data_IF_816434132373
#
_entry.id   IF_816434132373
#
_cell.length_a   1.000
_cell.length_b   1.000
_cell.length_c   1.000
_cell.angle_alpha   90.00
_cell.angle_beta   90.00
_cell.angle_gamma   90.00
#
_symmetry.space_group_name_H-M   'P 1'
#
loop_
_entity.id
_entity.type
_entity.pdbx_description
1 polymer ?
#
# COMPACT_ATOMS: atom_id res chain seq x y z
N UNK A 1 -50.55 -9.16 -8.87
CA UNK A 1 -49.99 -8.64 -9.75
C UNK A 1 -48.63 -9.78 -10.16
N UNK A 2 -47.91 -10.16 -8.49
CA UNK A 2 -46.71 -10.81 -8.62
C UNK A 2 -46.05 -12.52 -8.82
N UNK A 3 -47.72 -13.27 -8.49
CA UNK A 3 -48.28 -14.46 -8.47
C UNK A 3 -47.40 -15.10 -9.97
N UNK A 4 -47.30 -15.00 -11.11
CA UNK A 4 -47.03 -15.28 -12.39
C UNK A 4 -45.64 -15.28 -12.51
N UNK A 5 -44.59 -14.53 -11.43
CA UNK A 5 -42.99 -14.36 -11.55
C UNK A 5 -42.30 -15.74 -10.48
N UNK A 6 -43.36 -15.80 -9.81
CA UNK A 6 -43.05 -17.19 -8.84
C UNK A 6 -43.06 -18.14 -9.49
N UNK A 7 -43.41 -18.59 -10.45
CA UNK A 7 -43.21 -19.66 -11.42
C UNK A 7 -41.55 -20.56 -11.41
N UNK A 8 -41.29 -21.61 -11.73
CA UNK A 8 -40.20 -22.49 -11.09
C UNK A 8 -39.14 -21.91 -12.34
N UNK A 9 -39.85 -21.85 -13.79
CA UNK A 9 -39.17 -21.50 -14.54
C UNK A 9 -38.18 -20.02 -14.38
N UNK A 10 -38.39 -19.04 -13.49
CA UNK A 10 -38.02 -17.72 -12.94
C UNK A 10 -36.94 -17.95 -12.34
N UNK A 11 -37.33 -18.79 -11.34
CA UNK A 11 -36.18 -19.16 -10.20
C UNK A 11 -34.39 -18.96 -11.02
N UNK A 12 -34.20 -19.51 -11.89
CA UNK A 12 -32.81 -19.04 -11.79
C UNK A 12 -32.65 -17.70 -11.55
N UNK A 13 -33.16 -17.03 -12.33
CA UNK A 13 -32.82 -15.41 -12.63
C UNK A 13 -33.31 -14.86 -11.33
N UNK A 14 -34.04 -15.07 -10.12
CA UNK A 14 -34.37 -14.68 -9.17
C UNK A 14 -33.16 -15.24 -7.98
N UNK A 15 -32.61 -16.15 -8.21
CA UNK A 15 -31.55 -16.20 -7.41
C UNK A 15 -30.09 -15.84 -7.83
N UNK A 16 -30.00 -15.76 -9.45
CA UNK A 16 -29.15 -15.14 -9.73
C UNK A 16 -28.80 -13.75 -9.71
N UNK A 17 -29.63 -12.79 -8.98
CA UNK A 17 -29.98 -11.45 -8.64
C UNK A 17 -29.69 -11.84 -7.19
N UNK A 18 -30.18 -12.78 -6.52
CA UNK A 18 -29.81 -12.67 -4.53
C UNK A 18 -28.79 -13.01 -4.63
N UNK A 19 -27.96 -14.12 -5.43
CA UNK A 19 -26.29 -14.49 -5.45
C UNK A 19 -25.52 -12.66 -5.91
N UNK A 20 -25.50 -12.25 -7.21
CA UNK A 20 -25.15 -10.85 -7.18
C UNK A 20 -25.18 -9.73 -6.44
N UNK A 21 -26.14 -9.80 -5.79
CA UNK A 21 -26.40 -8.53 -5.05
C UNK A 21 -26.06 -9.23 -3.25
N UNK A 22 -25.65 -10.64 -2.97
CA UNK A 22 -24.88 -10.80 -1.82
C UNK A 22 -23.16 -10.54 -2.06
N UNK A 23 -23.21 -11.41 -3.36
CA UNK A 23 -21.62 -10.95 -3.82
C UNK A 23 -20.95 -9.71 -3.70
N UNK A 24 -22.07 -8.65 -4.13
CA UNK A 24 -21.55 -7.26 -4.25
C UNK A 24 -21.40 -6.40 -2.82
N UNK A 25 -22.75 -6.92 -2.01
CA UNK A 25 -22.71 -6.40 -0.48
C UNK A 25 -21.25 -6.90 -0.26
N UNK A 26 -20.98 -8.21 0.17
CA UNK A 26 -20.07 -9.00 0.47
C UNK A 26 -18.84 -8.19 0.26
N UNK A 27 -18.54 -7.73 -1.24
CA UNK A 27 -17.05 -7.69 -1.20
C UNK A 27 -17.12 -5.95 -1.17
N UNK A 28 -18.15 -4.90 -0.80
CA UNK A 28 -18.54 -3.93 -0.57
C UNK A 28 -18.16 -3.57 1.06
N UNK A 29 -18.41 -4.84 1.35
CA UNK A 29 -18.14 -4.85 3.17
C UNK A 29 -16.59 -5.10 3.37
N UNK A 30 -16.54 -5.90 2.92
CA UNK A 30 -14.73 -6.48 2.69
C UNK A 30 -13.96 -5.31 2.84
N UNK A 31 -14.24 -4.42 1.08
CA UNK A 31 -13.60 -3.38 0.95
C UNK A 31 -13.40 -2.22 2.04
N UNK A 32 -14.87 -1.89 2.24
CA UNK A 32 -14.90 -1.05 3.47
C UNK A 32 -13.99 -1.32 5.09
N UNK A 33 -13.71 -2.71 5.45
CA UNK A 33 -13.32 -3.06 6.70
C UNK A 33 -11.85 -2.58 6.01
N UNK A 34 -11.35 -3.21 5.06
CA UNK A 34 -10.02 -3.03 4.32
C UNK A 34 -10.00 -1.45 5.00
N UNK A 35 -10.74 -0.60 4.19
CA UNK A 35 -10.25 0.93 4.34
C UNK A 35 -9.94 1.18 5.39
N UNK A 36 -11.21 0.91 6.51
CA UNK A 36 -10.73 0.98 8.47
C UNK A 36 -9.59 0.58 8.63
N UNK A 37 -9.19 -0.98 8.46
CA UNK A 37 -8.11 -1.19 8.85
C UNK A 37 -6.89 -0.62 8.48
N UNK A 38 -6.58 0.14 7.13
CA UNK A 38 -5.56 0.75 6.71
C UNK A 38 -5.64 1.99 7.35
N UNK A 39 -6.94 3.07 7.82
CA UNK A 39 -6.83 4.60 8.27
C UNK A 39 -6.37 4.00 9.93
N UNK A 40 -7.13 2.45 10.77
CA UNK A 40 -6.89 2.56 11.96
C UNK A 40 -5.19 2.27 11.83
N UNK A 41 -4.82 1.83 11.26
CA UNK A 41 -2.93 1.36 11.22
C UNK A 41 -2.30 2.58 10.66
N UNK A 42 -2.92 3.32 9.93
CA UNK A 42 -1.95 4.85 9.70
C UNK A 42 -2.39 5.82 10.39
N UNK A 43 -2.91 5.94 11.32
CA UNK A 43 -3.37 6.71 12.61
C UNK A 43 -2.50 6.40 13.37
N UNK A 44 -2.25 5.04 13.59
CA UNK A 44 -1.21 4.71 14.86
C UNK A 44 -0.08 5.88 14.84
N UNK A 45 0.13 6.68 15.57
CA UNK A 45 1.84 6.89 15.73
C UNK A 45 2.36 6.30 16.93
N UNK A 46 3.28 5.52 16.16
CA UNK A 46 4.51 4.55 17.23
C UNK A 46 5.75 5.56 17.21
N UNK A 47 6.11 6.75 16.53
CA UNK A 47 7.19 6.98 16.51
C UNK A 47 7.74 7.61 17.86
N UNK A 48 6.79 7.88 19.00
CA UNK A 48 7.16 7.86 20.20
C UNK A 48 7.17 6.99 21.18
N UNK A 49 7.15 5.99 20.76
CA UNK A 49 7.00 4.73 21.44
C UNK A 49 8.58 4.48 21.71
N UNK A 50 8.88 3.83 23.26
CA UNK A 50 10.27 2.92 23.42
C UNK A 50 10.61 2.04 22.08
N UNK A 51 11.79 2.02 22.50
CA UNK A 51 12.42 0.92 20.99
C UNK A 51 12.56 -0.38 21.41
N UNK A 52 11.90 -1.27 20.01
CA UNK A 52 12.30 -2.39 20.69
C UNK A 52 13.46 -3.40 20.21
N UNK A 53 13.89 -4.59 20.15
CA UNK A 53 14.89 -5.02 19.22
C UNK A 53 14.52 -5.19 17.87
N UNK A 54 15.29 -4.85 16.24
CA UNK A 54 14.67 -5.55 15.65
C UNK A 54 14.35 -7.01 14.98
N UNK A 55 14.54 -7.72 15.82
CA UNK A 55 14.60 -8.94 15.66
C UNK A 55 13.29 -9.77 16.05
N UNK A 56 12.75 -8.59 17.00
CA UNK A 56 10.97 -8.91 17.76
C UNK A 56 10.11 -8.94 16.40
N UNK A 57 10.89 -7.81 15.66
CA UNK A 57 9.89 -7.40 14.52
C UNK A 57 10.18 -8.20 13.16
N UNK A 58 10.98 -8.13 12.74
CA UNK A 58 11.06 -8.78 11.67
C UNK A 58 12.93 -9.56 11.19
N UNK A 59 12.71 -10.70 10.73
CA UNK A 59 14.12 -11.28 10.20
C UNK A 59 14.34 -10.33 8.60
N UNK A 60 15.80 -10.59 8.25
CA UNK A 60 16.34 -10.15 7.00
C UNK A 60 15.65 -10.82 5.75
N UNK A 61 14.68 -12.04 6.20
CA UNK A 61 14.01 -12.95 5.08
C UNK A 61 12.58 -12.56 5.15
N UNK A 62 12.27 -11.60 5.98
CA UNK A 62 10.69 -11.71 6.48
C UNK A 62 10.46 -10.64 5.71
N UNK A 63 9.08 -10.33 5.13
CA UNK A 63 8.21 -9.29 4.47
C UNK A 63 8.16 -7.88 5.50
N UNK A 64 7.71 -6.76 5.85
CA UNK A 64 8.05 -5.85 6.45
C UNK A 64 6.51 -5.33 7.15
N UNK A 65 6.77 -5.43 8.31
CA UNK A 65 6.05 -5.52 9.06
C UNK A 65 4.86 -4.24 9.09
N UNK A 66 3.77 -3.91 7.97
CA UNK A 66 2.96 -2.68 7.93
C UNK A 66 2.71 -2.40 9.04
N UNK A 67 2.22 -3.35 9.98
CA UNK A 67 1.63 -2.15 11.40
C UNK A 67 2.61 -1.89 12.32
N UNK A 68 4.15 -1.90 11.54
CA UNK A 68 5.49 -1.50 13.17
C UNK A 68 6.02 -0.55 11.92
N UNK A 69 4.96 0.22 11.31
CA UNK A 69 5.78 1.49 10.60
C UNK A 69 6.07 2.77 11.60
N UNK A 70 7.15 3.59 11.42
CA UNK A 70 7.68 4.21 12.47
C UNK A 70 7.56 3.82 13.90
N UNK A 71 7.78 2.38 13.70
CA UNK A 71 8.19 1.77 15.42
C UNK A 71 9.51 2.08 15.57
N UNK A 72 10.08 2.65 16.62
CA UNK A 72 11.49 2.74 16.90
C UNK A 72 12.10 1.45 17.13
N UNK A 73 13.17 0.96 16.50
CA UNK A 73 13.92 -0.13 16.88
C UNK A 73 15.24 0.25 16.63
N UNK A 74 16.06 -0.71 17.87
CA UNK A 74 17.29 -0.68 17.95
C UNK A 74 17.91 -1.85 17.23
N UNK A 75 18.95 -2.15 16.88
CA UNK A 75 20.03 -3.10 16.64
C UNK A 75 21.78 -2.51 16.81
N UNK A 76 22.38 -3.80 16.56
CA UNK A 76 24.35 -3.73 16.25
C UNK A 76 24.86 -3.88 15.24
N UNK A 77 25.62 -3.80 14.73
CA UNK A 77 25.97 -3.98 13.59
C UNK A 77 27.22 -4.20 13.39
N UNK A 78 27.98 -3.82 11.52
CA UNK A 78 28.90 -3.35 11.12
C UNK A 78 28.43 -2.46 9.60
N UNK A 79 29.23 -0.96 9.70
CA UNK A 79 28.80 -0.43 8.74
C UNK A 79 29.45 -1.26 7.42
N UNK A 80 28.84 -1.36 6.15
CA UNK A 80 29.26 -1.94 5.03
C UNK A 80 30.21 -1.12 3.77
N UNK A 81 30.44 0.16 4.53
CA UNK A 81 31.74 0.88 4.18
C UNK A 81 31.31 1.43 2.62
N UNK A 82 29.65 1.86 2.12
CA UNK A 82 29.68 2.53 1.15
C UNK A 82 28.09 3.29 1.81
N UNK A 83 28.40 4.85 1.06
CA UNK A 83 27.07 5.14 1.12
C UNK A 83 26.32 5.20 -0.19
N UNK A 84 24.72 5.69 -0.47
CA UNK A 84 24.55 5.62 -1.39
C UNK A 84 23.38 6.80 -1.19
N UNK A 85 23.10 7.51 -2.08
CA UNK A 85 22.09 8.93 -2.02
C UNK A 85 20.75 9.10 -2.10
N UNK A 86 19.79 9.22 -1.45
CA UNK A 86 18.71 9.69 -2.16
C UNK A 86 18.16 10.83 -2.46
N UNK A 87 18.30 11.40 -3.72
CA UNK A 87 17.81 12.63 -4.45
C UNK A 87 16.75 13.12 -3.83
N UNK A 88 16.86 14.63 -4.39
CA UNK A 88 14.96 14.97 -4.02
C UNK A 88 14.80 15.33 -2.73
N UNK A 89 15.19 15.37 -1.61
CA UNK A 89 14.97 14.76 -0.49
C UNK A 89 15.55 16.35 0.11
N UNK A 90 14.11 16.78 0.72
CA UNK A 90 13.77 18.27 1.57
C UNK A 90 13.93 18.62 2.37
N UNK A 91 14.67 19.12 3.50
CA UNK A 91 14.59 19.18 4.75
C UNK A 91 14.80 21.13 5.17
N UNK A 92 14.19 21.37 5.91
CA UNK A 92 13.86 22.83 6.19
C UNK A 92 13.57 23.56 4.75
N UNK A 93 13.01 23.32 3.70
CA UNK A 93 13.08 23.77 2.50
C UNK A 93 13.74 23.97 1.34
N UNK A 94 14.62 22.79 1.65
CA UNK A 94 15.94 23.10 0.72
C UNK A 94 16.08 21.90 0.30
N UNK A 95 16.40 21.34 -1.19
CA UNK A 95 16.55 20.07 -1.40
C UNK A 95 18.15 19.76 -1.27
N UNK A 96 18.34 18.51 -1.01
CA UNK A 96 19.51 17.74 -0.95
C UNK A 96 19.34 15.87 -1.15
N UNK A 97 20.22 15.31 -0.14
CA UNK A 97 20.29 13.49 -0.09
C UNK A 97 19.98 13.35 0.99
N UNK A 98 19.37 12.03 1.19
CA UNK A 98 19.37 11.63 2.24
C UNK A 98 21.05 10.45 2.04
N UNK A 99 21.43 10.59 2.98
CA UNK A 99 22.85 9.67 3.53
C UNK A 99 22.22 8.49 3.57
N UNK A 100 22.24 7.51 2.63
CA UNK A 100 21.94 6.15 3.42
C UNK A 100 23.57 5.22 3.08
N UNK A 101 23.86 3.99 4.46
CA UNK A 101 24.88 3.47 4.60
C UNK A 101 23.79 1.99 5.01
N UNK A 102 24.06 0.77 4.61
CA UNK A 102 23.90 -0.29 4.79
C UNK A 102 25.19 -0.68 5.99
N UNK A 103 24.13 -1.26 7.40
CA UNK A 103 24.65 -2.14 8.63
C UNK A 103 24.47 -3.55 8.51
N UNK A 104 25.47 -4.52 8.63
CA UNK A 104 25.78 -5.34 8.72
C UNK A 104 24.82 -6.05 9.87
N UNK A 105 23.62 -6.87 10.29
CA UNK A 105 23.09 -6.39 11.44
C UNK A 105 23.96 -7.85 12.15
N UNK A 106 24.33 -7.68 13.43
CA UNK A 106 25.44 -8.95 14.24
C UNK A 106 24.12 -10.23 14.33
N UNK A 107 25.02 -10.67 14.24
CA UNK A 107 24.04 -12.75 14.27
C UNK A 107 23.50 -12.83 13.05
N UNK A 108 23.52 -12.05 12.21
CA UNK A 108 22.53 -12.57 11.08
C UNK A 108 23.66 -12.40 9.49
N UNK A 109 23.09 -12.43 8.67
CA UNK A 109 23.90 -12.52 6.99
C UNK A 109 23.10 -11.33 6.50
N UNK A 110 22.57 -10.37 6.99
CA UNK A 110 21.53 -9.35 6.18
C UNK A 110 21.90 -8.05 6.63
N UNK A 111 22.19 -6.99 5.50
CA UNK A 111 22.15 -5.29 6.01
C UNK A 111 20.93 -4.78 5.94
N UNK A 112 20.89 -3.95 6.85
CA UNK A 112 19.88 -2.93 7.36
C UNK A 112 20.27 -1.53 6.71
N UNK A 113 19.61 -1.26 5.80
CA UNK A 113 19.93 -0.06 5.56
C UNK A 113 19.73 1.35 5.98
N UNK A 114 20.70 1.91 6.64
CA UNK A 114 20.20 2.72 7.45
C UNK A 114 20.40 4.72 6.90
N UNK A 115 19.22 5.13 6.68
CA UNK A 115 19.62 6.77 6.73
C UNK A 115 19.84 7.27 7.39
N UNK A 116 20.90 7.64 7.50
CA UNK A 116 22.15 8.64 8.33
C UNK A 116 21.37 9.95 8.65
N UNK A 117 20.56 10.46 8.22
CA UNK A 117 20.91 12.02 8.00
C UNK A 117 21.11 12.68 6.70
N UNK A 118 20.87 13.82 6.53
CA UNK A 118 20.64 14.68 5.27
C UNK A 118 21.96 15.41 4.95
N UNK A 119 22.18 15.99 3.91
CA UNK A 119 23.10 16.56 2.86
C UNK A 119 22.50 17.85 1.81
N UNK A 120 23.58 18.29 1.65
CA UNK A 120 23.22 19.11 0.22
C UNK A 120 24.33 18.46 -0.83
N UNK A 121 24.94 18.45 -0.78
CA UNK A 121 25.57 17.65 -1.72
C UNK A 121 25.92 16.23 -1.53
N UNK A 122 25.85 15.41 -2.44
CA UNK A 122 26.28 13.37 -2.24
C UNK A 122 27.57 13.12 -1.72
N UNK A 123 28.85 13.92 -0.80
CA UNK A 123 29.93 13.70 -0.95
C UNK A 123 29.91 13.78 1.14
N UNK A 124 29.22 13.10 1.84
CA UNK A 124 29.34 12.95 2.89
C UNK A 124 30.24 11.90 3.05
N UNK A 125 30.85 11.98 4.41
CA UNK A 125 31.62 10.87 4.99
C UNK A 125 31.23 9.86 5.27
N UNK A 126 31.75 8.35 4.43
CA UNK A 126 31.63 7.09 4.71
C UNK A 126 31.90 6.56 6.46
N UNK A 127 30.99 5.88 6.70
CA UNK A 127 31.23 5.48 8.37
C UNK A 127 31.46 4.00 8.10
N UNK A 128 32.56 3.21 8.78
CA UNK A 128 33.46 2.47 9.23
C UNK A 128 32.97 1.62 10.59
N UNK A 129 33.46 0.30 10.68
CA UNK A 129 33.67 -0.30 11.92
C UNK A 129 31.93 -0.60 12.66
N UNK A 130 31.99 -1.18 13.57
CA UNK A 130 31.25 -1.21 14.65
C UNK A 130 30.13 -0.27 14.88
N UNK A 131 28.98 -0.59 14.83
CA UNK A 131 27.95 0.42 15.23
C UNK A 131 26.66 0.04 15.95
N UNK A 132 26.35 1.09 16.64
CA UNK A 132 25.11 0.48 17.38
C UNK A 132 23.67 1.76 16.64
N UNK A 133 22.37 1.32 16.50
CA UNK A 133 21.68 2.03 15.41
C UNK A 133 20.17 2.25 16.49
N UNK A 134 19.46 3.13 16.83
CA UNK A 134 18.21 3.61 16.94
C UNK A 134 17.32 4.42 16.19
N UNK A 135 16.41 4.13 15.61
CA UNK A 135 16.16 4.72 14.37
C UNK A 135 15.07 4.21 14.14
N UNK A 136 13.76 4.84 13.26
CA UNK A 136 12.18 4.47 12.79
C UNK A 136 12.44 3.68 11.94
N UNK A 137 11.68 2.73 12.29
CA UNK A 137 11.55 1.50 11.00
C UNK A 137 10.49 1.83 9.91
N UNK A 138 11.05 1.80 8.56
CA UNK A 138 10.41 2.34 7.41
C UNK A 138 9.97 1.52 6.41
N UNK A 139 9.08 1.75 5.47
CA UNK A 139 8.78 0.51 4.84
C UNK A 139 9.73 1.11 3.52
N UNK A 140 10.01 0.15 2.43
CA UNK A 140 10.53 0.23 1.32
C UNK A 140 9.61 1.45 0.85
N UNK A 141 10.24 2.54 -0.67
CA UNK A 141 9.70 3.63 -1.40
C UNK A 141 8.90 2.46 -2.44
N UNK A 142 7.91 2.76 -2.46
CA UNK A 142 6.62 1.81 -3.81
C UNK A 142 6.93 2.39 -5.30
N UNK A 143 7.04 3.75 -5.71
CA UNK A 143 6.42 4.34 -6.75
C UNK A 143 7.48 5.94 -6.71
N UNK A 144 7.55 5.72 -8.34
CA UNK A 144 9.03 6.97 -8.55
C UNK A 144 9.28 7.09 -9.21
N UNK A 145 9.95 8.14 -9.93
CA UNK A 145 10.97 7.92 -11.41
C UNK A 145 11.78 6.83 -10.82
N UNK A 146 12.27 6.12 -12.53
CA UNK A 146 13.30 4.89 -12.68
C UNK A 146 14.64 6.01 -11.99
N UNK A 147 15.70 5.13 -12.09
CA UNK A 147 16.77 5.87 -12.23
C UNK A 147 17.42 5.77 -13.48
N UNK A 148 17.64 7.51 -13.95
CA UNK A 148 18.32 7.60 -15.43
C UNK A 148 19.94 7.01 -15.33
N UNK A 149 20.98 7.46 -14.12
CA UNK A 149 21.96 6.94 -14.21
C UNK A 149 22.45 6.00 -13.18
N UNK A 150 22.20 4.17 -13.38
CA UNK A 150 22.32 3.19 -12.26
C UNK A 150 23.83 3.02 -12.29
N UNK A 151 24.80 3.88 -12.53
CA UNK A 151 26.12 3.54 -12.74
C UNK A 151 26.84 5.17 -11.70
N UNK A 152 26.11 5.79 -10.44
CA UNK A 152 26.49 6.65 -10.06
C UNK A 152 25.60 5.99 -8.52
N UNK A 153 25.91 6.07 -7.12
CA UNK A 153 25.70 6.00 -5.85
C UNK A 153 24.60 6.79 -5.91
N UNK A 154 23.81 7.48 -6.82
CA UNK A 154 22.52 8.21 -6.47
C UNK A 154 21.30 8.13 -7.23
N UNK A 155 20.80 7.37 -6.17
CA UNK A 155 19.18 6.87 -6.40
C UNK A 155 17.92 8.21 -6.06
N UNK A 156 16.99 7.65 -6.97
CA UNK A 156 15.60 9.01 -7.07
C UNK A 156 15.01 8.60 -6.12
N UNK A 157 14.91 7.49 -5.40
CA UNK A 157 13.43 6.86 -4.35
C UNK A 157 14.65 5.98 -3.36
N UNK A 158 14.36 5.92 -2.52
CA UNK A 158 14.50 5.02 -1.53
C UNK A 158 14.08 3.33 -1.47
N UNK A 159 14.45 3.16 -2.29
CA UNK A 159 13.64 1.10 -3.05
C UNK A 159 14.44 0.48 -2.57
N UNK A 160 14.27 -0.61 -1.50
CA UNK A 160 15.31 -1.44 -1.38
C UNK A 160 16.05 -2.06 -2.66
N UNK A 161 15.05 -2.47 -3.66
CA UNK A 161 15.48 -3.03 -5.05
C UNK A 161 16.80 -2.23 -5.81
N UNK A 162 16.61 -1.16 -5.94
CA UNK A 162 17.92 -0.33 -5.95
C UNK A 162 19.17 -0.52 -5.60
N UNK A 163 18.74 -0.64 -3.82
CA UNK A 163 19.98 -0.66 -3.13
C UNK A 163 20.57 -1.84 -2.96
N UNK A 164 19.94 -3.15 -3.46
CA UNK A 164 20.57 -4.46 -4.06
C UNK A 164 21.72 -4.05 -5.24
N UNK A 165 21.77 -3.16 -5.99
CA UNK A 165 22.94 -3.06 -6.50
C UNK A 165 24.12 -2.57 -6.23
N UNK A 166 24.03 -1.44 -4.93
CA UNK A 166 25.15 -0.94 -4.47
C UNK A 166 25.31 -1.40 -2.81
N UNK A 167 25.08 -2.65 -2.68
CA UNK A 167 25.08 -3.46 -1.36
C UNK A 167 25.55 -4.77 -1.35
N UNK A 168 26.57 -4.92 -1.21
CA UNK A 168 27.02 -6.93 -1.49
C UNK A 168 26.86 -7.18 -0.17
N UNK A 169 25.30 -7.16 0.45
CA UNK A 169 24.92 -8.04 1.37
C UNK A 169 23.35 -8.03 1.06
N UNK A 170 22.75 -9.36 1.81
CA UNK A 170 21.36 -9.48 1.78
C UNK A 170 20.29 -8.51 2.44
N UNK A 171 19.63 -7.53 1.99
CA UNK A 171 18.76 -6.65 2.52
C UNK A 171 17.80 -7.11 3.20
N UNK A 172 17.44 -6.37 4.70
CA UNK A 172 15.97 -6.39 4.79
C UNK A 172 15.42 -5.27 3.90
N UNK A 173 13.87 -6.18 3.87
CA UNK A 173 12.58 -5.54 3.14
C UNK A 173 12.14 -3.98 3.48
N UNK A 174 13.09 -3.62 4.24
CA UNK A 174 12.95 -1.97 4.67
C UNK A 174 14.05 -0.92 5.31
N UNK A 175 13.86 -0.13 5.64
CA UNK A 175 15.25 0.61 5.65
C UNK A 175 14.85 1.26 7.94
N UNK A 176 16.23 1.96 8.33
CA UNK A 176 15.76 2.64 9.48
C UNK A 176 16.38 3.96 9.30
N UNK A 177 15.16 5.01 9.43
CA UNK A 177 15.68 6.24 9.63
C UNK A 177 16.28 6.57 10.84
N UNK A 178 17.86 6.66 10.83
CA UNK A 178 18.09 6.91 12.28
C UNK A 178 17.93 8.06 13.32
N UNK A 179 17.55 8.07 14.67
CA UNK A 179 17.51 8.73 15.79
C UNK A 179 18.43 8.90 16.28
N UNK A 180 19.72 7.89 16.31
CA UNK A 180 21.25 8.10 17.37
C UNK A 180 21.67 6.85 16.26
N UNK A 181 22.85 7.04 16.41
CA UNK A 181 23.82 6.01 16.00
C UNK A 181 25.13 6.50 16.94
N UNK A 182 25.70 5.09 17.45
CA UNK A 182 26.77 5.28 18.08
C UNK A 182 28.16 4.28 17.59
N UNK A 183 29.23 4.99 17.20
CA UNK A 183 29.72 6.14 17.68
C UNK A 183 29.42 7.23 16.10
N UNK A 184 29.08 8.15 17.14
CA UNK A 184 28.55 9.08 16.63
C UNK A 184 29.14 9.97 15.47
N UNK A 185 30.24 9.68 15.43
CA UNK A 185 30.99 9.73 14.17
C UNK A 185 30.38 9.30 12.85
N UNK A 186 29.18 8.12 13.06
CA UNK A 186 28.48 7.75 12.15
C UNK A 186 27.11 8.47 11.48
N UNK A 187 27.23 10.16 12.35
CA UNK A 187 26.21 10.76 11.77
C UNK A 187 26.74 12.28 11.42
N UNK A 188 28.32 12.36 11.79
CA UNK A 188 28.59 13.51 11.73
C UNK A 188 28.52 14.87 10.16
N UNK A 189 28.21 15.70 10.64
CA UNK A 189 27.93 16.47 9.51
C UNK A 189 26.59 16.68 8.76
N UNK A 190 25.54 15.52 9.11
CA UNK A 190 24.78 15.22 8.63
C UNK A 190 23.64 16.30 9.26
N UNK A 191 22.59 16.80 8.81
CA UNK A 191 21.13 17.48 9.42
C UNK A 191 20.52 16.27 9.63
N UNK A 192 19.63 16.27 10.88
CA UNK A 192 18.79 15.05 11.55
C UNK A 192 17.51 14.70 10.31
N UNK A 193 17.66 13.79 9.93
CA UNK A 193 15.59 13.20 8.86
C UNK A 193 14.82 13.12 10.45
N UNK A 194 14.21 13.98 10.49
CA UNK A 194 12.81 13.81 11.27
C UNK A 194 11.81 12.93 10.77
N UNK A 195 10.74 11.75 11.89
CA UNK A 195 10.04 10.95 10.82
C UNK A 195 9.18 11.55 9.82
N UNK A 196 8.85 12.98 10.50
CA UNK A 196 7.42 13.74 9.29
C UNK A 196 8.40 14.09 7.87
N UNK A 197 9.50 13.72 7.91
CA UNK A 197 10.01 13.89 6.82
C UNK A 197 10.17 12.79 6.15
N UNK A 198 9.64 11.52 5.85
CA UNK A 198 9.43 10.40 5.08
C UNK A 198 7.87 10.44 4.64
N UNK A 199 8.10 10.32 3.42
CA UNK A 199 6.61 10.85 2.72
C UNK A 199 5.49 9.89 3.05
N UNK A 200 4.86 10.59 3.38
CA UNK A 200 3.31 9.70 3.95
C UNK A 200 2.64 9.09 2.51
N UNK A 201 2.37 7.83 2.90
CA UNK A 201 1.25 7.47 1.73
C UNK A 201 0.07 8.39 1.39
N UNK A 202 0.29 8.85 0.15
CA UNK A 202 -1.29 10.07 0.07
C UNK A 202 -2.05 9.58 0.34
N UNK A 203 -3.16 10.40 0.52
CA UNK A 203 -4.79 10.78 0.79
C UNK A 203 -5.40 9.91 -0.19
N UNK A 204 -5.53 10.20 -1.08
CA UNK A 204 -5.87 9.52 -2.49
C UNK A 204 -5.52 7.61 -3.03
N UNK A 205 -4.59 7.40 -2.45
CA UNK A 205 -4.09 6.26 -2.52
C UNK A 205 -4.90 5.28 -1.41
N UNK A 206 -4.97 6.22 0.02
CA UNK A 206 -5.94 5.36 0.94
C UNK A 206 -7.02 5.21 0.84
N UNK A 207 -7.94 6.16 0.21
CA UNK A 207 -9.24 6.31 -0.30
C UNK A 207 -9.63 5.47 -1.37
N UNK A 208 -8.64 4.50 -1.93
CA UNK A 208 -9.04 3.75 -3.32
C UNK A 208 -9.86 2.33 -2.52
N UNK A 209 -9.96 1.23 -1.40
CA UNK A 209 -10.55 0.71 -1.08
C UNK A 209 -11.97 1.23 -0.42
N UNK A 210 -12.08 2.56 -0.57
CA UNK A 210 -13.42 3.11 0.12
C UNK A 210 -14.31 3.37 -1.47
N UNK A 211 -13.60 3.77 -2.26
CA UNK A 211 -13.91 3.80 -4.01
C UNK A 211 -14.49 2.07 -4.37
N UNK A 212 -13.65 1.47 -4.29
CA UNK A 212 -14.24 -0.01 -4.32
C UNK A 212 -15.33 -0.73 -3.78
N UNK A 213 -15.41 -0.05 -2.25
CA UNK A 213 -16.61 -0.43 -1.59
C UNK A 213 -17.79 0.15 -2.46
N UNK A 214 -17.49 1.41 -2.79
CA UNK A 214 -19.13 2.02 -3.43
C UNK A 214 -19.33 1.49 -4.66
N UNK A 215 -18.36 0.85 -5.50
CA UNK A 215 -18.07 0.28 -6.69
C UNK A 215 -19.28 -0.43 -6.63
N UNK A 216 -18.27 -1.74 -5.66
CA UNK A 216 -19.61 -3.08 -5.33
C UNK A 216 -21.17 -2.86 -5.45
N UNK A 217 -21.37 -1.94 -4.01
CA UNK A 217 -22.46 -1.00 -4.11
C UNK A 217 -23.64 -0.78 -5.28
N UNK A 218 -22.85 -0.38 -6.20
CA UNK A 218 -23.44 0.17 -7.25
C UNK A 218 -23.67 -1.08 -8.47
N UNK A 219 -22.44 -1.79 -8.40
CA UNK A 219 -23.38 -3.10 -8.96
C UNK A 219 -24.12 -3.94 -8.66
N UNK A 220 -24.01 -4.12 -6.99
CA UNK A 220 -25.34 -4.74 -6.42
C UNK A 220 -26.65 -3.63 -7.15
N UNK A 221 -26.54 -2.29 -6.87
CA UNK A 221 -27.94 -1.60 -7.33
C UNK A 221 -28.42 -1.60 -8.91
N UNK A 222 -27.57 -1.99 -9.54
CA UNK A 222 -27.47 -2.77 -11.12
C UNK A 222 -28.13 -3.31 -11.24
N UNK A 223 -27.39 -4.71 -10.76
CA UNK A 223 -27.79 -6.50 -10.87
C UNK A 223 -29.53 -5.71 -10.49
N UNK A 224 -30.03 -4.88 -9.36
CA UNK A 224 -31.36 -4.75 -8.95
C UNK A 224 -32.38 -4.57 -10.30
N UNK A 225 -31.36 -3.45 -10.63
CA UNK A 225 -32.04 -2.75 -11.92
C UNK A 225 -32.26 -4.20 -12.75
N UNK A 226 -31.43 -4.33 -13.38
CA UNK A 226 -31.26 -5.69 -14.62
C UNK A 226 -32.53 -6.52 -13.98
N UNK A 227 -32.75 -7.30 -12.77
CA UNK A 227 -34.01 -7.54 -12.50
C UNK A 227 -35.18 -7.24 -12.45
N UNK A 228 -35.21 -5.77 -11.75
CA UNK A 228 -36.35 -5.12 -12.20
C UNK A 228 -37.00 -5.08 -13.51
N UNK A 229 -35.94 -4.48 -14.37
CA UNK A 229 -36.38 -4.54 -15.67
C UNK A 229 -36.51 -6.26 -16.59
N UNK A 230 -36.04 -6.95 -16.39
CA UNK A 230 -36.04 -8.52 -16.47
C UNK A 230 -37.53 -9.09 -16.06
N UNK A 231 -37.69 -8.60 -14.92
CA UNK A 231 -39.17 -8.89 -14.50
C UNK A 231 -40.75 -8.20 -15.10
N UNK A 232 -40.02 -6.79 -15.50
CA UNK A 232 -41.45 -6.04 -16.02
C UNK A 232 -41.06 -6.82 -17.71
N UNK A 233 -40.36 -6.81 -18.56
CA UNK A 233 -40.35 -7.24 -20.04
C UNK A 233 -40.87 -8.36 -19.50
N UNK A 234 -40.73 -9.89 -18.65
CA UNK A 234 -41.54 -11.01 -18.63
C UNK A 234 -43.07 -10.81 -18.01
N UNK A 235 -42.96 -9.53 -18.02
CA UNK A 235 -44.97 -9.66 -17.52
C UNK A 235 -45.40 -8.74 -18.55
N UNK A 236 -44.67 -7.89 -19.40
CA UNK A 236 -45.17 -7.07 -20.60
C UNK A 236 -45.50 -8.34 -21.82
N UNK A 237 -44.21 -9.50 -22.01
CA UNK A 237 -44.35 -10.06 -23.29
C UNK A 237 -45.58 -11.31 -22.52
N UNK A 238 -45.96 -11.49 -21.65
CA UNK A 238 -47.12 -12.09 -21.30
C UNK A 238 -48.25 -11.64 -20.99
N UNK A 239 -48.31 -9.97 -21.21
CA UNK A 239 -49.57 -9.27 -21.43
C UNK A 239 -50.00 -9.30 -22.89
N UNK A 240 -49.03 -9.43 -23.68
CA UNK A 240 -49.04 -9.43 -24.94
C UNK A 240 -49.44 -10.83 -25.78
N UNK A 241 -48.60 -11.82 -24.83
CA UNK A 241 -49.46 -13.23 -25.37
C UNK A 241 -50.81 -13.67 -25.05
N UNK A 242 -51.26 -12.79 -24.04
CA UNK A 242 -53.00 -13.53 -23.40
C UNK A 242 -54.09 -12.19 -24.20
N UNK A 243 -53.39 -11.08 -24.89
CA UNK A 243 -54.03 -10.13 -25.58
C UNK A 243 -55.42 -10.86 -26.52
N UNK A 244 -56.61 -11.01 -26.81
CA UNK A 244 -57.54 -11.25 -27.58
C UNK A 244 -57.14 -10.91 -28.89
N UNK A 245 -56.45 -12.24 -29.87
CA UNK A 245 -56.17 -11.94 -31.41
C UNK A 245 -56.79 -10.91 -31.83
N UNK A 246 -57.03 -9.83 -32.48
CA UNK A 246 -57.97 -9.02 -33.44
C UNK A 246 -58.37 -9.98 -34.65
N UNK A 247 -59.41 -10.70 -34.62
CA UNK A 247 -60.28 -11.50 -35.38
C UNK A 247 -60.39 -10.56 -36.40
N UNK A 248 -60.17 -10.56 -37.95
CA UNK A 248 -60.32 -9.50 -38.88
C UNK A 248 -61.71 -9.94 -38.89
N UNK A 249 -62.46 -8.62 -38.92
CA UNK A 249 -63.55 -8.82 -39.34
C UNK A 249 -64.29 -8.96 -40.85
N UNK A 250 -64.46 -9.72 -41.15
CA UNK A 250 -64.41 -10.26 -42.43
C UNK A 250 -65.28 -8.81 -43.24
N UNK A 251 -64.53 -8.62 -44.35
CA UNK A 251 -64.44 -7.46 -44.99
C UNK A 251 -66.28 -8.11 -46.18
N UNK A 252 -67.56 -7.21 -46.07
CA UNK A 252 -68.72 -7.83 -46.73
C UNK A 252 -68.37 -7.01 -47.86
N UNK A 253 -68.41 -7.85 -49.25
CA UNK A 253 -68.32 -7.47 -50.36
C UNK A 253 -69.50 -6.64 -50.88
#
# INVERSE_FOLDING_TARGET
MLAPLLRPKFWPGHLAMLVAVAIAVGLGLWQLDAWHTRRADAARDLTSKPPVALGTLMTGDSPFPGRSVGQPVRFTGQWTGANVYVADRHVHGRRGYWVVTAALVDGTRSAMPVVRGWTRSPDAPVPTGATSVVGWLQPTEGSGPFDDDPHDDVIPTMRIASLVEHVDADLYSGYVAAKAVTPADGSSGLVPVPPQSVPDVSMFTAARNLFYAIEWWVFGAFAVFIWLRWCRDSLHDRAAADAPADVPQPTDA
#
